data_IF_711954238230
#
_entry.id   IF_711954238230
#
_cell.length_a   1.000
_cell.length_b   1.000
_cell.length_c   1.000
_cell.angle_alpha   90.00
_cell.angle_beta   90.00
_cell.angle_gamma   90.00
#
_symmetry.space_group_name_H-M   'P 1'
#
loop_
_entity.id
_entity.type
_entity.pdbx_description
1 polymer ?
#
# COMPACT_ATOMS: atom_id res chain seq x y z
N UNK A 1 -45.21 5.52 28.16
CA UNK A 1 -44.99 4.84 27.05
C UNK A 1 -44.85 5.46 25.91
N UNK A 2 -43.20 5.89 26.09
CA UNK A 2 -42.69 6.70 24.78
C UNK A 2 -41.53 5.51 24.21
N UNK A 3 -42.43 5.11 22.85
CA UNK A 3 -41.56 3.94 21.73
C UNK A 3 -40.71 5.35 21.07
N UNK A 4 -39.00 4.82 21.52
CA UNK A 4 -37.70 5.18 20.76
C UNK A 4 -37.86 4.89 19.40
N UNK A 5 -37.88 5.43 18.28
CA UNK A 5 -38.01 5.26 16.89
C UNK A 5 -36.52 4.96 16.93
N UNK A 6 -35.61 3.96 16.84
CA UNK A 6 -34.79 3.36 16.80
C UNK A 6 -34.61 3.57 15.58
N UNK A 7 -34.29 4.53 14.63
CA UNK A 7 -33.69 4.59 12.91
C UNK A 7 -32.90 3.17 12.78
N UNK A 8 -33.43 1.84 12.47
CA UNK A 8 -32.68 1.34 11.60
C UNK A 8 -31.37 1.55 11.06
N UNK A 9 -30.00 0.89 11.37
CA UNK A 9 -28.92 1.29 10.19
C UNK A 9 -29.23 1.47 8.87
N UNK A 10 -28.69 2.37 8.33
CA UNK A 10 -28.60 2.01 7.05
C UNK A 10 -28.16 0.83 5.93
N UNK A 11 -29.31 0.21 5.13
CA UNK A 11 -28.79 -0.93 4.86
C UNK A 11 -27.09 -0.35 4.26
N UNK A 12 -26.25 -1.72 3.90
CA UNK A 12 -25.13 -1.57 3.07
C UNK A 12 -25.33 -1.02 1.90
N UNK A 13 -24.73 -0.09 1.34
CA UNK A 13 -24.61 0.36 0.46
C UNK A 13 -24.14 -0.72 -0.84
N UNK A 14 -24.76 -1.60 -1.45
CA UNK A 14 -24.23 -2.40 -2.19
C UNK A 14 -22.96 -1.99 -3.24
N UNK A 15 -21.74 -3.05 -3.33
CA UNK A 15 -20.63 -2.53 -3.74
C UNK A 15 -21.34 -2.24 -5.55
N UNK A 16 -20.53 -0.75 -5.90
CA UNK A 16 -21.21 -0.62 -7.27
C UNK A 16 -19.73 -1.05 -7.82
N UNK A 17 -20.38 -2.21 -9.27
CA UNK A 17 -19.24 -2.35 -9.59
C UNK A 17 -18.26 -1.58 -10.10
N UNK A 18 -17.03 -1.90 -10.48
CA UNK A 18 -15.94 -0.80 -10.54
C UNK A 18 -15.72 -0.82 -11.99
N UNK A 19 -14.88 0.31 -12.96
CA UNK A 19 -15.15 0.60 -14.09
C UNK A 19 -14.33 -0.80 -14.51
N UNK A 20 -13.09 -1.04 -14.20
CA UNK A 20 -12.17 -1.94 -14.29
C UNK A 20 -12.06 -2.68 -13.24
N UNK A 21 -12.50 -4.11 -13.45
CA UNK A 21 -11.86 -5.11 -12.31
C UNK A 21 -10.33 -4.71 -12.22
N UNK A 22 -9.74 -4.50 -10.53
CA UNK A 22 -8.67 -4.36 -10.06
C UNK A 22 -7.77 -5.78 -10.57
N UNK A 23 -8.04 -6.88 -10.75
CA UNK A 23 -6.99 -7.82 -11.48
C UNK A 23 -6.73 -7.79 -12.73
N UNK A 24 -7.52 -7.04 -13.24
CA UNK A 24 -6.99 -6.49 -15.21
C UNK A 24 -5.94 -5.80 -14.93
N UNK A 25 -6.14 -4.72 -14.22
CA UNK A 25 -5.05 -3.29 -14.28
C UNK A 25 -3.65 -4.11 -13.22
N UNK A 26 -3.94 -5.07 -12.31
CA UNK A 26 -2.57 -5.98 -12.02
C UNK A 26 -2.35 -6.71 -12.88
N UNK A 27 -2.57 -7.16 -13.29
CA UNK A 27 -2.06 -8.09 -14.38
C UNK A 27 -2.06 -7.31 -16.10
N UNK A 28 -1.99 -6.16 -15.83
CA UNK A 28 -1.02 -5.26 -16.68
C UNK A 28 0.20 -4.65 -16.44
N UNK A 29 0.74 -4.51 -14.85
CA UNK A 29 1.52 -4.17 -14.03
C UNK A 29 2.80 -5.15 -14.20
N UNK A 30 4.06 -4.49 -14.49
CA UNK A 30 5.24 -4.92 -14.23
C UNK A 30 5.94 -3.56 -13.53
N UNK A 31 6.53 -3.64 -12.39
CA UNK A 31 6.87 -2.67 -11.09
C UNK A 31 8.33 -2.93 -11.97
N UNK A 32 9.06 -4.11 -12.15
CA UNK A 32 10.64 -3.92 -12.63
C UNK A 32 10.50 -3.30 -13.97
N UNK A 33 9.44 -3.24 -14.77
CA UNK A 33 9.34 -2.50 -16.37
C UNK A 33 8.67 -1.09 -16.32
N UNK A 34 8.59 -0.23 -15.00
CA UNK A 34 7.46 0.88 -15.76
C UNK A 34 7.54 1.22 -17.04
N UNK A 35 8.72 1.30 -17.88
CA UNK A 35 8.80 1.52 -19.34
C UNK A 35 7.41 0.62 -19.85
N UNK A 36 7.66 -0.45 -20.03
CA UNK A 36 6.62 -1.39 -21.09
C UNK A 36 5.53 -1.08 -20.40
N UNK A 37 5.41 -1.14 -18.99
CA UNK A 37 3.70 -1.41 -18.31
C UNK A 37 3.14 0.23 -18.68
N UNK A 38 4.07 1.53 -18.64
CA UNK A 38 3.07 2.86 -19.19
C UNK A 38 3.21 1.77 -20.97
N UNK A 39 3.53 1.63 -21.74
CA UNK A 39 3.15 1.62 -23.10
C UNK A 39 2.19 0.39 -23.14
N UNK A 40 1.81 -0.52 -22.36
CA UNK A 40 0.45 -1.49 -22.26
C UNK A 40 -0.36 -0.70 -21.99
N UNK A 41 -0.51 0.11 -20.65
CA UNK A 41 -1.97 1.19 -20.39
C UNK A 41 -1.96 2.57 -21.78
N UNK A 42 -0.89 3.01 -22.37
CA UNK A 42 -0.87 4.16 -23.22
C UNK A 42 -1.63 3.35 -24.55
N UNK A 43 -1.26 2.02 -25.02
CA UNK A 43 -2.16 1.56 -26.06
C UNK A 43 -3.40 1.72 -25.73
N UNK A 44 -4.10 1.35 -24.55
CA UNK A 44 -5.67 1.39 -24.36
C UNK A 44 -5.92 2.67 -24.14
N UNK A 45 -5.83 3.86 -23.56
CA UNK A 45 -5.69 5.04 -23.58
C UNK A 45 -5.76 5.74 -25.04
N UNK A 46 -5.12 5.46 -26.23
CA UNK A 46 -5.05 6.02 -27.39
C UNK A 46 -6.27 5.16 -28.45
N UNK A 47 -6.30 4.02 -28.03
CA UNK A 47 -8.05 3.26 -28.59
C UNK A 47 -8.99 4.20 -28.17
N UNK A 48 -9.49 4.37 -29.72
CA UNK A 48 -10.49 4.95 -29.86
C UNK A 48 -12.00 3.98 -29.82
N UNK A 49 -11.39 2.86 -30.06
CA UNK A 49 -12.70 1.94 -29.59
C UNK A 49 -12.60 1.28 -28.22
N UNK A 50 -12.44 1.90 -27.25
CA UNK A 50 -11.81 1.27 -25.81
C UNK A 50 -13.42 2.31 -25.08
N UNK A 51 -14.04 1.90 -24.26
CA UNK A 51 -15.07 2.86 -23.98
C UNK A 51 -14.65 3.76 -22.60
N UNK A 52 -15.06 5.20 -22.92
CA UNK A 52 -14.06 6.39 -22.30
C UNK A 52 -13.51 5.92 -20.75
N UNK A 53 -14.99 5.90 -20.02
CA UNK A 53 -14.19 5.41 -18.59
C UNK A 53 -13.49 4.62 -18.56
N UNK A 54 -13.11 3.48 -18.81
CA UNK A 54 -12.34 2.24 -19.34
C UNK A 54 -10.48 3.49 -19.79
N UNK A 55 -10.97 3.83 -20.62
CA UNK A 55 -9.72 4.56 -21.08
C UNK A 55 -9.33 5.78 -19.90
N UNK A 56 -10.13 6.54 -18.93
CA UNK A 56 -9.81 6.85 -18.00
C UNK A 56 -9.46 6.22 -16.97
N UNK A 57 -9.47 5.51 -16.30
CA UNK A 57 -8.79 4.50 -15.72
C UNK A 57 -7.80 4.16 -15.97
N UNK A 58 -7.25 3.79 -17.12
CA UNK A 58 -6.51 3.54 -17.73
C UNK A 58 -4.98 4.14 -17.72
N UNK A 59 -5.48 5.64 -18.04
CA UNK A 59 -4.79 7.00 -17.81
C UNK A 59 -4.27 7.30 -16.57
N UNK A 60 -5.52 7.12 -15.52
CA UNK A 60 -4.49 7.10 -13.92
C UNK A 60 -3.49 6.28 -13.98
N UNK A 61 -3.79 4.81 -14.39
CA UNK A 61 -2.36 3.71 -14.31
C UNK A 61 -1.41 4.16 -15.39
N UNK A 62 -1.49 4.82 -16.33
CA UNK A 62 -0.16 5.79 -17.13
C UNK A 62 -0.01 6.79 -16.47
N UNK A 63 -0.22 7.73 -15.65
CA UNK A 63 0.42 8.45 -14.96
C UNK A 63 1.07 8.21 -13.58
N UNK A 64 0.65 7.02 -13.32
CA UNK A 64 1.43 6.29 -12.38
C UNK A 64 2.59 6.06 -13.20
N UNK A 65 2.71 4.78 -13.82
CA UNK A 65 3.93 4.80 -14.36
C UNK A 65 4.76 5.85 -15.00
N UNK A 66 4.08 6.67 -15.61
CA UNK A 66 5.18 7.90 -16.16
C UNK A 66 5.50 8.64 -14.87
N UNK A 67 5.35 8.38 -14.15
CA UNK A 67 5.52 9.38 -12.61
C UNK A 67 6.78 8.59 -12.18
N UNK A 68 6.85 7.16 -11.88
CA UNK A 68 7.93 6.55 -11.53
C UNK A 68 9.17 6.73 -12.53
N UNK A 69 8.82 7.01 -14.10
CA UNK A 69 9.58 7.13 -14.87
C UNK A 69 9.79 8.42 -14.86
N UNK A 70 9.63 9.72 -13.88
CA UNK A 70 10.56 10.79 -13.79
C UNK A 70 9.70 11.66 -14.67
N UNK A 71 8.34 11.25 -15.58
CA UNK A 71 7.89 12.23 -16.75
C UNK A 71 6.53 12.28 -15.96
N UNK A 72 6.81 13.16 -15.16
CA UNK A 72 5.68 13.71 -14.26
C UNK A 72 5.16 14.73 -15.10
N UNK A 73 5.20 16.14 -15.63
CA UNK A 73 4.32 16.63 -16.28
C UNK A 73 3.72 15.94 -17.12
N UNK A 74 3.93 14.92 -18.16
CA UNK A 74 3.16 14.06 -18.86
C UNK A 74 2.29 13.57 -17.80
N UNK A 75 2.43 13.04 -16.63
CA UNK A 75 1.56 12.46 -15.68
C UNK A 75 0.04 13.21 -15.26
N UNK A 76 1.00 14.77 -14.67
CA UNK A 76 0.09 15.62 -14.60
C UNK A 76 -0.98 15.92 -15.64
N UNK A 77 -0.63 15.85 -16.29
CA UNK A 77 -1.54 16.41 -17.95
C UNK A 77 -2.65 15.06 -18.07
N UNK A 78 -2.38 13.93 -18.02
CA UNK A 78 -3.14 12.99 -18.22
C UNK A 78 -4.20 13.14 -16.99
N UNK A 79 -3.77 13.68 -15.73
CA UNK A 79 -4.73 13.51 -14.17
C UNK A 79 -5.50 14.49 -15.22
N UNK A 80 -5.08 15.97 -15.38
CA UNK A 80 -6.29 16.77 -15.94
C UNK A 80 -7.14 16.74 -16.48
N UNK A 81 -6.81 15.97 -17.74
CA UNK A 81 -7.58 15.62 -18.62
C UNK A 81 -8.56 14.81 -18.06
N UNK A 82 -8.30 13.74 -17.51
CA UNK A 82 -9.26 12.70 -16.91
C UNK A 82 -10.27 13.51 -15.95
N UNK A 83 -9.52 14.15 -15.26
CA UNK A 83 -10.73 15.45 -14.10
C UNK A 83 -11.45 16.50 -14.86
N UNK A 84 -11.07 17.06 -15.90
CA UNK A 84 -11.90 17.79 -16.65
C UNK A 84 -12.95 16.73 -17.71
N UNK A 85 -12.87 15.70 -17.25
CA UNK A 85 -13.99 14.62 -18.39
C UNK A 85 -15.00 14.43 -16.91
N UNK A 86 -14.83 14.63 -15.64
CA UNK A 86 -15.58 13.87 -15.00
C UNK A 86 -16.96 14.44 -14.81
N UNK A 87 -17.79 13.65 -14.45
CA UNK A 87 -19.44 13.90 -13.83
C UNK A 87 -19.18 13.83 -12.65
N UNK A 88 -19.71 14.90 -11.72
CA UNK A 88 -20.42 14.52 -10.46
C UNK A 88 -21.01 13.16 -9.66
N UNK A 89 -21.39 12.03 -10.99
CA UNK A 89 -21.40 11.01 -9.74
C UNK A 89 -19.84 10.14 -10.32
N UNK A 90 -19.05 10.20 -10.72
CA UNK A 90 -17.63 9.64 -11.13
C UNK A 90 -16.74 9.50 -9.93
N UNK A 91 -17.44 9.38 -8.86
CA UNK A 91 -16.20 9.02 -7.73
C UNK A 91 -15.48 8.11 -7.57
N UNK A 92 -15.39 7.09 -8.04
CA UNK A 92 -14.47 6.18 -8.29
C UNK A 92 -13.20 6.76 -8.91
N UNK A 93 -13.00 7.30 -10.10
CA UNK A 93 -12.32 7.97 -10.91
C UNK A 93 -11.67 9.36 -10.42
N UNK A 94 -12.26 10.38 -9.79
CA UNK A 94 -12.09 11.00 -8.69
C UNK A 94 -11.14 10.42 -7.52
N UNK A 95 -11.06 9.25 -6.97
CA UNK A 95 -10.54 8.58 -6.07
C UNK A 95 -8.79 8.23 -6.91
N UNK A 96 -9.37 7.41 -7.95
CA UNK A 96 -8.20 7.31 -9.03
C UNK A 96 -6.73 8.70 -8.91
N UNK A 97 -7.85 9.82 -9.43
CA UNK A 97 -7.20 10.46 -10.17
C UNK A 97 -6.55 11.37 -8.81
N UNK A 98 -6.89 11.73 -7.02
CA UNK A 98 -6.85 12.16 -6.12
C UNK A 98 -5.49 11.32 -5.48
N UNK A 99 -5.98 9.92 -5.58
CA UNK A 99 -4.47 9.19 -5.34
C UNK A 99 -3.43 9.49 -5.81
N UNK A 100 -3.26 8.95 -7.12
CA UNK A 100 -2.19 9.74 -8.44
C UNK A 100 -1.41 11.10 -7.98
N UNK A 101 -2.45 11.78 -8.35
CA UNK A 101 -1.61 12.94 -7.45
C UNK A 101 -1.09 13.20 -6.52
N UNK A 102 -2.09 12.59 -5.47
CA UNK A 102 -0.77 12.44 -3.95
C UNK A 102 -0.07 11.78 -3.82
N UNK A 103 0.38 10.25 -4.62
CA UNK A 103 1.43 10.13 -4.92
C UNK A 103 2.57 10.58 -5.49
N UNK A 104 1.95 11.61 -6.60
CA UNK A 104 3.60 11.93 -7.32
C UNK A 104 3.41 13.49 -6.42
N UNK A 105 3.08 13.88 -5.54
CA UNK A 105 3.24 15.17 -4.76
C UNK A 105 4.04 14.91 -3.36
N UNK A 106 3.76 13.14 -2.92
CA UNK A 106 4.74 12.51 -1.97
C UNK A 106 6.25 11.79 -2.33
N UNK A 107 6.34 11.63 -3.89
CA UNK A 107 7.76 11.50 -3.83
C UNK A 107 8.59 12.76 -4.18
N UNK A 108 7.84 14.12 -3.87
CA UNK A 108 8.56 15.43 -4.27
C UNK A 108 9.19 16.08 -2.87
N UNK A 109 9.66 17.02 -2.92
CA UNK A 109 10.16 17.84 -1.44
C UNK A 109 9.73 17.32 -0.38
N UNK A 110 8.26 17.87 -0.34
CA UNK A 110 7.24 18.22 0.67
C UNK A 110 6.36 17.17 0.82
N UNK A 111 6.29 15.93 1.11
CA UNK A 111 5.70 14.92 0.96
C UNK A 111 4.44 14.79 1.73
N UNK A 112 4.25 15.93 2.83
CA UNK A 112 3.25 16.01 3.76
C UNK A 112 2.12 17.04 2.98
N UNK A 113 2.61 17.93 1.59
CA UNK A 113 1.72 18.30 0.78
C UNK A 113 1.13 17.01 0.34
N UNK A 114 1.07 16.35 0.13
CA UNK A 114 -0.05 14.87 -0.23
C UNK A 114 -1.51 15.00 0.63
N UNK A 115 -1.14 15.14 2.04
CA UNK A 115 -2.26 14.88 2.70
C UNK A 115 -3.77 15.38 2.13
N UNK A 116 -3.80 16.63 1.53
CA UNK A 116 -5.38 16.73 0.79
C UNK A 116 -5.94 15.90 -0.09
N UNK A 117 -4.93 15.78 -1.04
CA UNK A 117 -5.44 15.00 -2.42
C UNK A 117 -5.24 13.64 -1.83
N UNK A 118 -4.73 12.87 -0.81
CA UNK A 118 -4.76 11.49 -0.33
C UNK A 118 -6.45 11.29 0.46
N UNK A 119 -6.28 12.43 1.16
CA UNK A 119 -7.91 12.73 2.34
C UNK A 119 -9.11 12.55 1.19
N UNK A 120 -9.18 13.70 -0.07
CA UNK A 120 -9.60 13.37 -1.29
C UNK A 120 -9.71 11.87 -1.80
N UNK A 121 -8.68 11.22 -1.85
CA UNK A 121 -8.96 10.27 -2.53
C UNK A 121 -9.41 9.18 -1.66
N UNK A 122 -9.89 8.97 0.31
CA UNK A 122 -10.35 8.26 0.59
C UNK A 122 -11.52 8.70 0.61
N UNK A 123 -12.05 10.05 0.54
CA UNK A 123 -13.45 10.40 1.00
C UNK A 123 -13.97 9.55 -0.67
N UNK A 124 -13.38 10.13 -2.05
CA UNK A 124 -14.30 9.43 -2.92
C UNK A 124 -14.10 7.60 -3.58
N UNK A 125 -13.09 7.26 -3.02
CA UNK A 125 -13.15 5.84 -2.65
C UNK A 125 -15.03 5.00 -1.78
N UNK A 126 -14.21 5.71 -0.96
CA UNK A 126 -15.33 5.36 0.20
C UNK A 126 -16.95 5.42 -0.41
N UNK A 127 -16.92 6.68 -1.20
CA UNK A 127 -18.48 7.13 -1.99
C UNK A 127 -18.52 6.50 -2.70
N UNK A 128 -17.50 6.03 -3.34
CA UNK A 128 -17.32 4.84 -4.40
C UNK A 128 -18.04 3.07 -4.34
N UNK A 129 -17.80 3.13 -3.26
CA UNK A 129 -17.54 1.86 -2.36
C UNK A 129 -16.28 0.67 -2.71
N UNK A 130 -15.16 1.39 -2.81
CA UNK A 130 -14.20 0.59 -3.58
C UNK A 130 -13.14 0.59 -1.79
N UNK A 131 -12.96 -0.81 -0.99
CA UNK A 131 -12.14 -0.79 0.07
C UNK A 131 -10.83 -0.69 -0.23
N UNK A 132 -10.52 -1.05 -1.93
CA UNK A 132 -9.18 -1.30 -2.68
C UNK A 132 -8.79 0.09 -2.30
N UNK A 133 -9.45 0.98 -3.58
CA UNK A 133 -9.03 2.62 -3.50
C UNK A 133 -8.70 3.31 -1.59
N UNK A 134 -9.61 3.13 -0.78
CA UNK A 134 -9.62 3.88 0.47
C UNK A 134 -8.45 3.09 1.09
N UNK A 135 -7.93 1.96 0.89
CA UNK A 135 -6.61 1.38 1.69
C UNK A 135 -5.40 1.54 1.06
N UNK A 136 -5.53 1.81 -0.26
CA UNK A 136 -4.51 2.37 -1.12
C UNK A 136 -4.04 3.60 -0.69
N UNK A 137 -5.21 4.86 -0.48
CA UNK A 137 -5.14 5.91 0.25
C UNK A 137 -4.33 5.86 1.50
N UNK A 138 -5.06 5.58 2.32
CA UNK A 138 -5.13 5.58 3.66
C UNK A 138 -3.09 4.77 3.81
N UNK A 139 -2.63 3.74 3.10
CA UNK A 139 -1.30 3.55 3.50
C UNK A 139 -0.77 4.45 2.68
N UNK A 140 -0.94 5.08 1.71
CA UNK A 140 0.20 6.39 1.48
C UNK A 140 -0.04 7.57 2.67
N UNK A 141 -1.37 7.68 3.33
CA UNK A 141 -1.31 8.78 4.62
C UNK A 141 -0.11 8.33 5.38
N UNK A 142 -0.41 6.66 5.85
CA UNK A 142 0.01 6.54 6.65
C UNK A 142 1.97 6.31 6.62
N UNK A 143 2.22 6.49 5.38
CA UNK A 143 4.04 6.81 4.93
C UNK A 143 4.16 8.28 5.23
N UNK A 144 2.74 9.02 4.76
CA UNK A 144 3.65 10.43 3.96
C UNK A 144 3.22 11.62 5.50
N UNK A 145 2.24 11.43 5.79
CA UNK A 145 1.38 12.51 7.07
C UNK A 145 2.38 11.96 8.73
N UNK A 146 3.56 12.73 8.34
CA UNK A 146 4.18 12.36 9.53
C UNK A 146 3.07 13.33 11.41
N UNK A 147 3.36 11.82 11.98
CA UNK A 147 2.78 12.10 13.49
C UNK A 147 1.48 11.38 13.42
N UNK A 148 0.89 10.92 12.15
CA UNK A 148 -0.20 10.34 12.12
C UNK A 148 -0.67 9.40 11.56
N UNK A 149 1.14 8.53 11.41
CA UNK A 149 1.22 7.04 10.90
C UNK A 149 0.00 5.91 11.32
N UNK A 150 0.28 5.92 12.84
CA UNK A 150 -0.81 5.18 13.34
C UNK A 150 -2.30 5.01 12.92
N UNK A 151 -2.47 6.33 13.31
CA UNK A 151 -3.49 6.71 13.10
C UNK A 151 -4.51 6.06 11.98
N UNK A 152 -3.69 6.08 10.38
CA UNK A 152 -3.71 6.12 9.43
C UNK A 152 -4.18 4.73 9.14
N UNK A 153 -2.79 4.05 9.83
CA UNK A 153 -3.09 2.19 9.91
C UNK A 153 -4.14 1.48 10.14
N UNK A 154 -4.67 2.21 11.60
CA UNK A 154 -5.40 1.53 12.04
C UNK A 154 -6.80 1.90 11.40
N UNK A 155 -6.84 3.27 11.17
CA UNK A 155 -8.41 3.36 9.95
C UNK A 155 -8.29 2.12 8.75
N UNK A 156 -7.43 2.11 8.36
CA UNK A 156 -7.09 1.13 7.54
C UNK A 156 -7.44 -0.67 7.77
N UNK A 157 -7.00 -0.50 8.93
CA UNK A 157 -7.32 -2.00 9.83
C UNK A 157 -8.78 -2.06 9.93
N UNK A 158 -9.36 -1.34 10.22
CA UNK A 158 -11.05 -0.73 10.54
C UNK A 158 -11.45 -1.26 8.94
N UNK A 159 -11.04 -0.82 7.94
CA UNK A 159 -11.58 -1.54 6.71
C UNK A 159 -11.51 -2.45 6.35
N UNK A 160 -10.43 -3.64 6.69
CA UNK A 160 -10.38 -4.40 6.43
C UNK A 160 -11.44 -5.80 7.33
N UNK A 161 -11.67 -5.00 8.32
CA UNK A 161 -12.90 -5.91 9.22
C UNK A 161 -14.45 -6.38 8.21
N UNK A 162 -14.23 -8.10 7.92
CA UNK A 162 -15.72 -8.13 7.66
C UNK A 162 -15.25 -8.27 5.96
N UNK A 163 -14.28 -8.18 5.56
CA UNK A 163 -14.26 -8.09 4.57
C UNK A 163 -13.32 -9.70 4.25
N UNK A 164 -13.49 -10.22 2.80
CA UNK A 164 -13.35 -11.34 1.90
C UNK A 164 -12.78 -11.90 0.99
N UNK A 165 -12.64 -10.56 0.81
CA UNK A 165 -11.42 -10.67 -1.09
C UNK A 165 -9.94 -10.75 -0.45
N UNK A 166 -9.47 -11.43 -0.92
CA UNK A 166 -8.28 -12.25 -0.51
C UNK A 166 -6.97 -11.12 -0.90
N UNK A 167 -7.99 -10.35 -1.83
CA UNK A 167 -6.77 -9.19 -2.48
C UNK A 167 -6.89 -7.70 -1.60
N UNK A 168 -8.37 -7.59 -1.04
CA UNK A 168 -8.47 -6.18 0.01
C UNK A 168 -7.76 -6.87 1.29
N UNK A 169 -7.91 -8.45 1.53
CA UNK A 169 -7.09 -8.74 2.98
C UNK A 169 -5.66 -8.77 2.85
N UNK A 170 -5.20 -8.44 1.55
CA UNK A 170 -3.64 -8.53 1.58
C UNK A 170 -2.83 -7.15 1.70
N UNK A 171 -4.02 -5.89 1.71
CA UNK A 171 -3.22 -4.79 2.55
C UNK A 171 -3.19 -5.21 4.21
N UNK A 172 -3.55 -5.81 4.71
CA UNK A 172 -2.99 -6.07 6.07
C UNK A 172 -1.77 -6.22 6.33
N UNK A 173 -0.72 -6.71 5.25
CA UNK A 173 0.96 -6.76 4.85
C UNK A 173 1.10 -5.80 5.27
N UNK A 174 0.76 -4.39 4.38
CA UNK A 174 1.41 -3.38 4.16
C UNK A 174 0.71 -2.79 5.82
N UNK A 175 -0.13 -2.41 5.77
CA UNK A 175 -0.69 -2.07 7.31
C UNK A 175 -0.15 -1.66 8.87
N UNK A 176 0.08 -3.64 8.76
CA UNK A 176 0.77 -4.01 10.09
C UNK A 176 2.28 -3.61 10.17
N UNK A 177 2.58 -3.77 8.66
CA UNK A 177 4.22 -3.70 8.60
C UNK A 177 4.10 -1.95 9.42
N UNK A 178 3.40 -0.60 8.71
CA UNK A 178 3.68 0.28 8.61
C UNK A 178 3.61 0.55 10.31
N UNK A 179 2.62 -0.10 11.11
CA UNK A 179 2.14 0.19 12.40
C UNK A 179 3.32 -0.48 13.14
N UNK A 180 4.28 -1.67 12.75
CA UNK A 180 5.05 -2.26 13.42
C UNK A 180 6.17 -1.39 13.16
N UNK A 181 6.83 -0.17 12.29
CA UNK A 181 7.78 0.59 12.27
C UNK A 181 7.19 1.76 13.33
N UNK A 182 5.86 2.80 12.86
CA UNK A 182 5.80 3.41 13.67
C UNK A 182 5.82 2.92 15.15
N UNK A 183 5.76 1.63 15.72
CA UNK A 183 5.93 1.33 16.92
C UNK A 183 7.07 1.50 17.36
N UNK A 184 7.94 0.84 16.49
CA UNK A 184 9.64 0.89 16.60
C UNK A 184 10.45 1.52 17.07
N UNK A 185 10.15 2.75 16.22
CA UNK A 185 10.94 4.00 16.25
C UNK A 185 10.25 4.84 17.57
N UNK A 186 9.52 4.55 17.35
CA UNK A 186 9.08 5.58 19.15
C UNK A 186 9.56 4.82 20.31
N UNK A 187 10.44 3.32 19.96
CA UNK A 187 11.02 2.44 20.95
C UNK A 187 9.85 1.24 21.71
N UNK A 188 8.49 1.40 21.01
CA UNK A 188 7.63 0.47 21.40
C UNK A 188 7.90 -0.76 21.26
N UNK A 189 9.27 -1.75 21.06
CA UNK A 189 9.44 -2.72 19.94
C UNK A 189 8.87 -3.97 20.67
N UNK A 190 7.99 -3.97 21.54
CA UNK A 190 7.66 -5.27 21.78
C UNK A 190 6.16 -5.37 20.90
N UNK A 191 5.53 -4.17 21.27
CA UNK A 191 4.46 -3.56 20.49
C UNK A 191 4.72 -3.84 19.21
N UNK A 192 5.69 -3.51 18.53
CA UNK A 192 6.29 -3.59 17.24
C UNK A 192 6.28 -4.86 16.57
N UNK A 193 7.02 -5.91 17.13
CA UNK A 193 6.99 -7.37 16.87
C UNK A 193 5.60 -8.05 16.83
N UNK A 194 4.47 -7.54 17.82
CA UNK A 194 3.76 -7.98 17.46
C UNK A 194 2.25 -7.59 16.14
N UNK A 195 3.08 -6.38 16.12
CA UNK A 195 2.57 -6.42 14.26
C UNK A 195 3.22 -6.93 12.93
N UNK A 196 4.69 -6.88 13.52
CA UNK A 196 5.14 -7.62 12.23
C UNK A 196 4.95 -9.44 12.63
N UNK A 197 4.81 -9.50 13.20
CA UNK A 197 4.05 -11.22 13.14
C UNK A 197 2.64 -11.08 12.71
N UNK A 198 1.98 -9.87 13.10
CA UNK A 198 0.35 -10.36 12.25
C UNK A 198 0.35 -10.01 10.56
N UNK A 199 1.80 -9.06 10.26
CA UNK A 199 1.76 -9.09 9.03
C UNK A 199 2.21 -10.46 8.14
N UNK A 200 3.41 -11.15 9.15
CA UNK A 200 3.64 -12.45 8.37
C UNK A 200 2.42 -13.55 8.17
N UNK A 201 1.57 -13.75 9.36
CA UNK A 201 0.30 -13.92 8.96
C UNK A 201 -0.52 -14.12 8.23
N UNK A 202 -0.71 -12.91 7.57
CA UNK A 202 -1.31 -12.12 6.48
C UNK A 202 -0.51 -12.80 5.03
N UNK A 203 0.89 -12.30 4.35
CA UNK A 203 2.13 -12.64 4.12
C UNK A 203 2.02 -13.98 3.37
N UNK A 204 1.97 -15.02 4.53
CA UNK A 204 1.79 -16.45 4.60
C UNK A 204 0.30 -16.71 3.63
N UNK A 205 -0.94 -16.12 3.59
CA UNK A 205 -2.02 -16.58 3.01
C UNK A 205 -2.35 -15.74 1.90
N UNK A 206 -1.91 -14.83 2.14
CA UNK A 206 -2.08 -13.91 0.36
C UNK A 206 -1.56 -13.16 0.13
N UNK A 207 0.28 -13.00 0.41
CA UNK A 207 1.45 -12.27 -0.04
C UNK A 207 2.00 -13.05 -0.98
N UNK A 208 2.63 -12.04 -1.85
CA UNK A 208 3.70 -12.76 -2.72
C UNK A 208 4.95 -13.65 -2.20
N UNK A 209 5.66 -14.10 -2.78
CA UNK A 209 6.93 -14.28 -2.03
C UNK A 209 7.69 -13.33 -1.20
N UNK A 210 8.15 -12.43 -2.17
CA UNK A 210 8.42 -11.02 -1.53
C UNK A 210 8.63 -10.07 -0.59
N UNK A 211 6.76 -10.41 -0.29
CA UNK A 211 6.10 -9.76 0.75
C UNK A 211 6.09 -10.79 1.88
N UNK A 212 6.48 -12.05 1.97
CA UNK A 212 6.99 -12.99 2.47
C UNK A 212 8.28 -12.86 3.40
N UNK A 213 9.35 -12.59 2.62
CA UNK A 213 10.96 -12.30 2.82
C UNK A 213 10.99 -10.99 3.85
N UNK A 214 10.18 -9.71 3.17
CA UNK A 214 9.94 -8.69 4.18
C UNK A 214 9.46 -8.57 5.15
N UNK A 215 8.74 -9.23 5.29
CA UNK A 215 7.87 -9.53 6.72
C UNK A 215 8.55 -10.16 7.81
N UNK A 216 9.19 -11.27 6.97
CA UNK A 216 10.04 -11.86 8.25
C UNK A 216 10.93 -11.36 8.87
N UNK A 217 11.76 -10.42 7.74
CA UNK A 217 12.99 -9.87 7.57
C UNK A 217 12.63 -8.86 9.13
N UNK A 218 11.49 -8.35 9.11
CA UNK A 218 11.08 -7.07 10.04
C UNK A 218 10.73 -7.61 11.50
N UNK A 219 10.31 -8.65 11.24
CA UNK A 219 10.54 -9.61 12.39
C UNK A 219 12.13 -9.55 12.92
N UNK A 220 12.74 -10.79 12.38
CA UNK A 220 14.28 -11.09 12.84
C UNK A 220 15.14 -9.40 12.99
N UNK A 221 15.08 -8.30 12.47
CA UNK A 221 15.59 -6.97 12.59
C UNK A 221 14.93 -6.07 13.98
N UNK A 222 13.17 -6.93 13.99
CA UNK A 222 12.77 -5.96 15.71
C UNK A 222 13.20 -6.93 16.94
N UNK A 223 13.21 -8.40 16.35
CA UNK A 223 14.06 -9.43 17.91
C UNK A 223 15.48 -8.52 17.80
N UNK A 224 15.96 -8.67 17.35
CA UNK A 224 17.36 -7.96 17.22
C UNK A 224 17.50 -6.78 18.17
N UNK A 225 16.56 -5.65 18.00
CA UNK A 225 16.27 -4.35 19.14
C UNK A 225 15.87 -4.88 20.12
N UNK A 226 15.38 -6.10 20.62
CA UNK A 226 14.72 -6.44 21.88
C UNK A 226 15.66 -7.50 22.50
N UNK A 227 16.67 -8.06 21.86
CA UNK A 227 17.90 -8.36 22.47
C UNK A 227 18.09 -9.74 22.47
N UNK A 228 17.11 -9.84 21.56
CA UNK A 228 16.40 -11.56 21.33
C UNK A 228 17.79 -12.05 19.94
N UNK A 229 18.97 -11.85 20.18
CA UNK A 229 20.19 -12.29 18.92
C UNK A 229 20.24 -13.44 18.64
N UNK A 230 19.76 -14.55 19.02
CA UNK A 230 20.05 -15.47 18.50
C UNK A 230 19.09 -16.05 17.87
N UNK A 231 17.38 -15.84 18.05
CA UNK A 231 16.25 -16.29 16.95
C UNK A 231 16.44 -15.10 15.90
N UNK A 232 17.24 -13.91 16.36
CA UNK A 232 17.21 -13.02 14.89
C UNK A 232 18.35 -13.61 13.93
N UNK A 233 19.07 -14.20 14.49
CA UNK A 233 20.15 -14.70 13.84
C UNK A 233 20.13 -15.95 12.59
N UNK A 234 18.96 -16.57 13.34
CA UNK A 234 18.88 -17.88 13.28
C UNK A 234 17.63 -17.63 11.64
N UNK A 235 16.74 -16.48 12.11
CA UNK A 235 15.92 -16.18 11.11
C UNK A 235 16.79 -15.63 9.42
N UNK A 236 17.48 -14.50 10.08
CA UNK A 236 18.42 -13.96 9.00
C UNK A 236 18.85 -15.43 8.36
N UNK A 237 19.84 -15.96 8.78
CA UNK A 237 20.20 -16.60 8.15
C UNK A 237 19.36 -17.83 7.35
N UNK A 238 18.14 -18.18 7.54
CA UNK A 238 17.10 -19.13 6.69
C UNK A 238 16.70 -17.89 6.11
N UNK A 239 16.44 -16.87 5.84
CA UNK A 239 16.20 -15.83 5.15
C UNK A 239 17.49 -15.65 3.78
N UNK A 240 18.48 -15.59 4.22
CA UNK A 240 20.29 -15.62 3.53
C UNK A 240 19.63 -17.38 2.89
N UNK A 241 19.61 -17.98 3.21
CA UNK A 241 19.47 -19.44 2.39
C UNK A 241 18.41 -19.14 0.89
N UNK A 242 17.23 -18.84 0.88
CA UNK A 242 15.90 -17.98 0.09
C UNK A 242 16.62 -17.53 -0.57
N UNK A 243 17.44 -16.36 -0.02
CA UNK A 243 17.73 -15.12 -1.23
C UNK A 243 18.92 -14.62 -0.51
N UNK A 244 20.01 -15.45 -0.81
CA UNK A 244 21.59 -14.94 -0.95
C UNK A 244 22.19 -13.45 -0.95
N UNK A 245 21.64 -13.37 -1.97
CA UNK A 245 21.83 -11.79 -2.63
C UNK A 245 21.13 -10.71 -1.93
N UNK A 246 20.55 -11.03 -0.68
CA UNK A 246 19.49 -10.27 -0.41
C UNK A 246 19.98 -8.88 0.69
N UNK A 247 20.59 -8.06 0.39
CA UNK A 247 21.96 -6.75 1.16
C UNK A 247 20.93 -6.27 2.48
N UNK A 248 19.73 -6.40 2.08
CA UNK A 248 19.38 -6.17 3.67
C UNK A 248 19.37 -7.54 4.45
N UNK A 249 19.22 -8.07 4.39
CA UNK A 249 19.62 -9.72 5.51
C UNK A 249 20.81 -9.84 5.17
N UNK A 250 21.98 -9.60 4.67
CA UNK A 250 23.35 -9.86 5.04
C UNK A 250 23.81 -8.81 5.62
N UNK A 251 22.97 -7.68 5.68
CA UNK A 251 24.03 -6.55 6.50
C UNK A 251 23.26 -6.37 8.25
N UNK A 252 21.98 -7.39 8.22
CA UNK A 252 21.63 -7.84 9.38
C UNK A 252 22.38 -8.92 9.91
N UNK A 253 22.76 -9.96 8.88
CA UNK A 253 23.89 -11.50 9.61
C UNK A 253 25.18 -10.78 10.34
N UNK A 254 25.43 -9.73 9.74
CA UNK A 254 26.90 -8.93 9.80
C UNK A 254 26.73 -8.02 10.99
N UNK A 255 26.05 -7.29 11.63
CA UNK A 255 25.28 -6.37 12.53
C UNK A 255 25.19 -7.57 13.78
N UNK A 256 24.51 -8.69 13.59
CA UNK A 256 24.50 -9.70 14.76
C UNK A 256 25.77 -10.25 15.37
N UNK A 257 26.90 -10.32 14.18
CA UNK A 257 28.21 -11.51 14.47
C UNK A 257 29.01 -10.76 14.67
N UNK A 258 29.06 -9.44 14.39
CA UNK A 258 29.92 -8.16 14.74
C UNK A 258 30.14 -7.81 16.05
N UNK A 259 29.24 -8.28 17.18
CA UNK A 259 29.13 -8.28 18.47
C UNK A 259 29.65 -9.67 19.17
N UNK A 260 29.69 -10.80 18.73
CA UNK A 260 30.67 -12.29 19.00
C UNK A 260 31.90 -11.95 19.52
N UNK A 261 32.45 -12.23 20.29
CA UNK A 261 33.83 -13.00 20.36
C UNK A 261 34.65 -13.48 19.64
N UNK A 262 35.32 -13.60 18.40
CA UNK A 262 35.95 -14.17 18.03
C UNK A 262 36.71 -15.23 18.88
N UNK A 263 36.69 -16.58 19.31
CA UNK A 263 37.35 -17.20 19.96
C UNK A 263 38.30 -17.67 19.16
N UNK A 264 39.69 -16.96 18.78
CA UNK A 264 40.49 -17.13 18.33
C UNK A 264 41.07 -18.56 18.97
N UNK A 265 40.94 -19.79 18.14
CA UNK A 265 41.55 -21.14 18.92
C UNK A 265 43.05 -21.27 18.51
#
# INVERSE_FOLDING_TARGET
>A
MDDQNVEAPPAPVAARRPIVDQSVLDGMWDFADPGATAARFRAVVDDESAPAPVRAVMATQLARALALLGSVDEAERLLDAVEQGLAESDAELRARVAVERGRIIADGEEPSAAVPALTLGVREAARAGSPFLVLDALHLLALHDHGHEEEWAVEGLDVLDGQRDPRVLRWGIALHHNLGWAKHDQGRSVGALMEFERAVEIADRHGSAEQRQVTRWSVARCLRTLGRTDEALAMQRELAEARPDDAYVLAEIEALTAGAPTIEA
#
